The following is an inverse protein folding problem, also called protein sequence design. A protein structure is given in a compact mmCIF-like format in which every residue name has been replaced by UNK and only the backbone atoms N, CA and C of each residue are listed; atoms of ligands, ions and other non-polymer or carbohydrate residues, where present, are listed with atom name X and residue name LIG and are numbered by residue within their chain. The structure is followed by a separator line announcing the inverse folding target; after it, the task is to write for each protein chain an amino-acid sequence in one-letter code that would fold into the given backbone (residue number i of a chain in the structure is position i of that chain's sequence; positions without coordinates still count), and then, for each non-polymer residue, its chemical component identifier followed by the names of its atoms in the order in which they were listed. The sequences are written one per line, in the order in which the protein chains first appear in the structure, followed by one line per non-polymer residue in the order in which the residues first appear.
data_IF_017579056395
#
_entry.id   IF_017579056395
#
_cell.length_a   1.000
_cell.length_b   1.000
_cell.length_c   1.000
_cell.angle_alpha   90.00
_cell.angle_beta   90.00
_cell.angle_gamma   90.00
#
_symmetry.space_group_name_H-M   'P 1'
#
loop_
_entity.id
_entity.type
_entity.pdbx_description
1 polymer ?
#
# COMPACT_ATOMS: atom_id res chain seq x y z
N UNK A 1 10.75 -4.25 -23.67
CA UNK A 1 10.45 -4.13 -22.08
C UNK A 1 9.15 -4.49 -22.56
N UNK A 2 8.82 -5.68 -21.94
CA UNK A 2 7.63 -5.89 -21.36
C UNK A 2 7.11 -5.46 -20.28
N UNK A 3 5.81 -5.10 -20.58
CA UNK A 3 5.10 -4.06 -19.65
C UNK A 3 4.69 -4.59 -18.01
N UNK A 4 4.95 -3.81 -16.97
CA UNK A 4 5.15 -5.16 -16.01
C UNK A 4 3.37 -4.96 -15.87
N UNK A 5 2.75 -3.68 -16.06
CA UNK A 5 1.42 -4.06 -15.86
C UNK A 5 0.77 -4.36 -16.87
N UNK A 6 -0.34 -5.19 -16.52
CA UNK A 6 -1.43 -5.64 -17.72
C UNK A 6 -2.16 -4.50 -18.46
N UNK A 7 -2.15 -3.45 -17.64
CA UNK A 7 -2.92 -2.24 -18.11
C UNK A 7 -2.66 -1.86 -19.90
N UNK A 8 -0.96 -1.89 -19.72
CA UNK A 8 -0.42 -1.59 -20.84
C UNK A 8 -0.67 -2.85 -21.79
N UNK A 9 -0.57 -3.82 -21.73
CA UNK A 9 -1.00 -4.97 -22.54
C UNK A 9 -2.46 -5.06 -22.82
N UNK A 10 -3.54 -4.60 -22.05
CA UNK A 10 -4.90 -3.93 -22.50
C UNK A 10 -5.23 -2.98 -23.21
N UNK A 11 -4.41 -1.55 -23.01
CA UNK A 11 -4.17 -0.17 -23.65
C UNK A 11 -4.05 -0.46 -25.29
N UNK A 12 -3.07 -2.09 -25.53
CA UNK A 12 -2.23 -1.70 -26.58
C UNK A 12 -3.27 -2.46 -27.17
N UNK A 13 -4.20 -3.39 -26.68
CA UNK A 13 -5.35 -4.74 -27.13
C UNK A 13 -6.81 -3.68 -27.52
N UNK A 14 -6.84 -2.75 -26.82
CA UNK A 14 -8.60 -2.21 -26.60
C UNK A 14 -8.30 -1.54 -28.43
N UNK A 15 -7.41 -1.03 -28.39
CA UNK A 15 -7.39 0.01 -29.92
C UNK A 15 -8.53 1.28 -29.90
N UNK A 16 -8.89 1.26 -28.51
CA UNK A 16 -10.52 2.43 -27.80
C UNK A 16 -9.20 3.62 -27.59
N UNK A 17 -9.96 4.96 -28.31
CA UNK A 17 -9.62 6.11 -27.68
C UNK A 17 -9.45 6.39 -26.31
N UNK A 18 -8.04 6.89 -25.63
CA UNK A 18 -7.67 7.01 -24.23
C UNK A 18 -8.52 7.39 -23.37
N UNK A 19 -10.00 7.72 -23.82
CA UNK A 19 -10.58 8.28 -22.49
C UNK A 19 -11.44 6.49 -21.83
N UNK A 20 -11.49 5.89 -22.77
CA UNK A 20 -12.43 4.54 -22.32
C UNK A 20 -12.14 3.39 -21.72
N UNK A 21 -10.59 3.60 -22.00
CA UNK A 21 -9.52 2.83 -21.02
C UNK A 21 -9.28 3.99 -19.45
N UNK A 22 -9.12 4.79 -19.75
CA UNK A 22 -9.29 5.53 -18.60
C UNK A 22 -10.07 5.40 -17.56
N UNK A 23 -11.12 5.50 -18.01
CA UNK A 23 -12.51 5.31 -17.80
C UNK A 23 -12.51 3.69 -16.55
N UNK A 24 -12.24 2.97 -17.47
CA UNK A 24 -12.45 1.17 -17.08
C UNK A 24 -10.89 1.39 -16.01
N UNK A 25 -9.05 2.10 -16.10
CA UNK A 25 -8.97 1.64 -14.94
C UNK A 25 -8.72 2.55 -14.06
N UNK A 26 -10.28 3.85 -14.03
CA UNK A 26 -10.46 4.30 -13.07
C UNK A 26 -11.71 3.91 -12.17
N UNK A 27 -12.39 2.91 -12.65
CA UNK A 27 -13.23 1.96 -12.06
C UNK A 27 -12.72 0.78 -11.42
N UNK A 28 -11.72 0.62 -12.41
CA UNK A 28 -10.56 -0.89 -11.83
C UNK A 28 -10.38 -0.13 -10.29
N UNK A 29 -9.60 0.65 -10.10
CA UNK A 29 -8.88 1.38 -9.00
C UNK A 29 -9.97 1.66 -7.65
N UNK A 30 -10.86 2.01 -8.15
CA UNK A 30 -12.34 2.22 -7.38
C UNK A 30 -12.56 1.05 -6.80
N UNK A 31 -13.10 0.08 -7.25
CA UNK A 31 -13.35 -1.20 -6.65
C UNK A 31 -12.26 -1.68 -5.74
N UNK A 32 -11.39 -1.67 -6.47
CA UNK A 32 -10.18 -2.14 -5.21
C UNK A 32 -9.63 -1.06 -4.28
N UNK A 33 -10.02 -0.37 -4.31
CA UNK A 33 -9.72 0.80 -3.01
C UNK A 33 -10.84 0.25 -1.96
N UNK A 34 -12.14 0.10 -2.66
CA UNK A 34 -13.09 0.39 -1.40
C UNK A 34 -13.22 -1.66 -1.15
N UNK A 35 -12.70 -2.20 -2.13
CA UNK A 35 -12.57 -4.08 -1.10
C UNK A 35 -11.74 -3.75 0.49
N UNK A 36 -10.01 -3.25 -0.19
CA UNK A 36 -9.33 -2.51 0.27
C UNK A 36 -9.37 -1.75 1.59
N UNK A 37 -10.63 -1.05 1.67
CA UNK A 37 -11.19 -0.33 2.64
C UNK A 37 -11.82 -1.25 3.71
N UNK A 38 -12.82 -2.23 3.46
CA UNK A 38 -13.26 -3.35 4.05
C UNK A 38 -12.32 -4.38 4.79
N UNK A 39 -11.60 -4.89 3.80
CA UNK A 39 -10.44 -5.65 4.34
C UNK A 39 -9.12 -4.84 5.84
N UNK A 40 -9.29 -3.75 5.72
CA UNK A 40 -8.57 -2.75 6.36
C UNK A 40 -9.23 -1.96 7.15
N UNK A 41 -10.71 -3.09 7.73
CA UNK A 41 -11.73 -2.02 8.89
C UNK A 41 -11.07 -2.53 10.05
N UNK A 42 -10.43 -4.00 10.83
CA UNK A 42 -10.26 -4.42 11.89
C UNK A 42 -9.13 -3.50 12.35
N UNK A 43 -7.95 -2.49 11.27
CA UNK A 43 -6.93 -2.52 11.77
C UNK A 43 -6.74 -0.68 11.94
N UNK A 44 -6.33 -0.55 13.56
CA UNK A 44 -6.17 1.19 13.67
C UNK A 44 -5.19 1.42 13.31
N UNK A 45 -3.91 0.74 13.11
CA UNK A 45 -2.01 1.50 12.46
C UNK A 45 -1.96 0.42 11.65
N UNK A 46 -1.42 1.69 10.36
CA UNK A 46 -1.50 1.07 9.21
C UNK A 46 -0.05 1.31 8.54
N UNK A 47 0.83 -0.33 8.18
CA UNK A 47 1.92 0.24 7.26
C UNK A 47 1.89 -0.01 5.87
N UNK A 48 2.84 1.18 5.31
CA UNK A 48 2.62 1.31 3.88
C UNK A 48 3.79 1.22 3.33
N UNK A 49 4.20 0.99 1.89
CA UNK A 49 5.79 1.55 1.40
C UNK A 49 5.43 2.03 0.11
N UNK A 50 6.13 2.60 -0.63
CA UNK A 50 6.62 3.40 -1.68
C UNK A 50 5.12 4.13 -2.24
N UNK A 51 4.52 4.56 -3.42
CA UNK A 51 3.58 4.95 -3.55
C UNK A 51 2.74 4.08 -4.44
N UNK A 52 2.12 3.71 -3.98
CA UNK A 52 0.41 3.01 -4.61
C UNK A 52 -0.84 3.85 -4.34
N UNK A 53 -1.29 4.40 -5.78
CA UNK A 53 -2.34 4.90 -5.95
C UNK A 53 -3.55 4.01 -4.68
N UNK A 54 -4.10 2.96 -5.45
CA UNK A 54 -4.73 2.16 -4.47
C UNK A 54 -4.71 1.79 -2.98
N UNK A 55 -3.80 1.59 -2.58
CA UNK A 55 -3.20 1.81 -1.26
C UNK A 55 -3.56 3.25 -0.61
N UNK A 56 -3.36 4.51 -1.38
CA UNK A 56 -3.91 5.93 -1.29
C UNK A 56 -5.24 6.11 -1.35
N UNK A 57 -6.16 5.43 -2.08
CA UNK A 57 -7.77 5.57 -2.26
C UNK A 57 -8.20 4.98 -0.87
N UNK A 58 -7.74 3.74 -0.93
CA UNK A 58 -8.03 2.81 0.26
C UNK A 58 -8.06 3.83 1.72
N UNK A 59 -7.08 4.05 1.89
CA UNK A 59 -6.65 4.64 3.10
C UNK A 59 -7.45 6.22 3.58
N UNK A 60 -7.52 6.71 2.16
CA UNK A 60 -8.57 7.59 2.33
C UNK A 60 -10.21 7.45 2.58
N UNK A 61 -10.67 6.35 2.26
CA UNK A 61 -11.86 5.63 2.42
C UNK A 61 -12.21 5.61 4.16
N UNK A 62 -11.16 4.81 4.31
CA UNK A 62 -11.42 4.32 5.83
C UNK A 62 -10.75 5.59 6.89
N UNK A 63 -10.28 6.42 6.45
CA UNK A 63 -10.22 7.88 7.12
C UNK A 63 -11.62 8.61 7.22
N UNK A 64 -12.31 8.36 5.86
CA UNK A 64 -14.04 9.30 5.81
C UNK A 64 -14.56 8.47 6.79
N UNK A 65 -14.57 7.49 7.43
CA UNK A 65 -15.35 6.86 7.79
C UNK A 65 -15.85 7.16 9.52
N UNK A 66 -16.93 7.45 10.04
CA UNK A 66 -17.09 8.08 11.23
C UNK A 66 -16.75 7.68 12.49
N UNK A 67 -16.38 6.32 12.42
CA UNK A 67 -16.23 5.31 13.62
C UNK A 67 -14.69 5.80 14.02
N UNK A 68 -13.74 6.63 13.79
CA UNK A 68 -12.34 6.62 14.04
C UNK A 68 -11.71 5.72 13.81
N UNK A 69 -12.32 4.73 13.36
CA UNK A 69 -11.35 3.04 13.26
C UNK A 69 -9.83 2.95 13.04
N UNK A 70 -8.97 4.13 11.97
CA UNK A 70 -8.11 4.51 11.78
C UNK A 70 -7.42 5.69 12.35
N UNK A 71 -6.35 5.44 13.26
CA UNK A 71 -5.52 6.27 14.30
C UNK A 71 -4.43 6.44 13.57
N UNK A 72 -3.74 5.81 12.83
CA UNK A 72 -1.95 6.22 12.59
C UNK A 72 -1.87 5.87 11.11
N UNK A 73 -0.86 6.09 10.20
CA UNK A 73 -0.43 5.42 9.33
C UNK A 73 1.07 5.60 9.21
N UNK A 74 1.75 4.58 9.03
CA UNK A 74 3.38 5.16 9.07
C UNK A 74 3.84 4.66 7.45
N UNK A 75 4.36 5.65 7.00
CA UNK A 75 4.67 5.11 5.35
C UNK A 75 5.93 5.26 5.30
N UNK A 76 7.40 4.11 4.99
CA UNK A 76 8.86 4.08 4.46
C UNK A 76 9.13 5.14 3.55
N UNK A 77 9.86 6.05 3.28
CA UNK A 77 10.25 6.90 2.82
C UNK A 77 10.54 6.69 0.98
N UNK A 78 11.28 5.22 1.25
CA UNK A 78 11.37 4.38 -0.15
C UNK A 78 12.41 5.33 -1.02
N UNK A 79 13.90 5.21 -0.48
CA UNK A 79 14.68 5.56 -0.64
C UNK A 79 15.65 5.08 -1.96
N UNK A 80 16.21 5.06 -2.83
CA UNK A 80 16.67 6.51 -3.18
C UNK A 80 15.73 7.32 -4.19
N UNK A 81 14.32 6.65 -4.02
CA UNK A 81 13.42 7.13 -4.90
C UNK A 81 12.27 8.47 -4.01
N UNK A 82 11.90 8.18 -3.17
CA UNK A 82 11.26 9.13 -2.05
C UNK A 82 9.71 8.96 -2.29
N UNK A 83 9.40 7.92 -2.93
CA UNK A 83 7.88 7.49 -3.44
C UNK A 83 6.98 7.41 -1.94
N UNK A 84 7.55 7.15 -1.01
CA UNK A 84 6.54 7.07 0.20
C UNK A 84 6.62 8.27 0.57
N UNK A 85 7.35 9.40 0.25
CA UNK A 85 7.13 10.94 0.73
C UNK A 85 5.71 11.52 0.10
N UNK A 86 5.62 11.23 -1.15
CA UNK A 86 4.75 11.54 -2.02
C UNK A 86 3.30 11.07 -1.99
N UNK A 87 3.60 9.67 -1.41
CA UNK A 87 2.03 8.54 -0.58
C UNK A 87 1.90 9.41 0.64
N UNK A 88 2.67 9.87 1.27
CA UNK A 88 2.19 10.46 2.69
C UNK A 88 1.43 11.37 2.67
N UNK A 89 2.15 12.98 1.77
CA UNK A 89 1.70 13.75 1.35
C UNK A 89 0.04 13.75 0.80
N UNK A 90 0.24 12.86 -0.44
CA UNK A 90 -1.22 12.89 -0.85
C UNK A 90 -2.18 11.92 0.25
N UNK A 91 -1.78 11.34 0.85
CA UNK A 91 -2.80 10.89 2.48
C UNK A 91 -3.40 11.41 2.99
N UNK A 92 -2.54 12.83 3.16
CA UNK A 92 -2.06 13.95 4.72
C UNK A 92 -3.48 15.28 3.91
N UNK A 93 -3.31 15.45 2.54
CA UNK A 93 -3.51 16.23 1.68
C UNK A 93 -5.21 15.79 1.47
N UNK A 94 -5.84 14.78 1.33
CA UNK A 94 -6.96 13.87 0.97
C UNK A 94 -7.66 13.64 2.20
N UNK A 95 -6.99 13.15 3.56
CA UNK A 95 -7.69 13.33 4.70
C UNK A 95 -8.07 14.29 5.58
N UNK A 96 -7.25 15.23 5.29
CA UNK A 96 -6.75 16.37 6.27
C UNK A 96 -5.82 16.00 7.44
N UNK A 97 -5.22 14.94 7.56
CA UNK A 97 -4.64 14.27 8.65
C UNK A 97 -3.04 15.14 8.85
N UNK A 98 -2.81 15.33 9.95
CA UNK A 98 -1.23 16.09 10.41
C UNK A 98 0.18 15.00 9.30
N UNK A 99 0.83 15.42 8.87
CA UNK A 99 1.80 14.69 8.22
C UNK A 99 2.91 15.14 9.01
N UNK A 100 3.62 14.24 10.06
CA UNK A 100 4.83 14.15 10.47
C UNK A 100 6.22 13.62 9.44
N UNK A 101 6.83 14.41 9.43
CA UNK A 101 8.39 14.43 8.80
C UNK A 101 9.51 14.08 9.69
N UNK A 102 9.45 12.75 10.76
CA UNK A 102 10.17 11.90 11.27
C UNK A 102 9.90 11.63 12.37
N UNK A 103 11.24 10.51 13.19
CA UNK A 103 10.84 9.68 14.10
C UNK A 103 10.03 10.12 15.37
N UNK A 104 9.39 11.32 15.53
CA UNK A 104 9.07 11.97 16.67
C UNK A 104 7.62 11.36 16.55
N UNK A 105 7.36 10.06 17.86
CA UNK A 105 6.46 9.95 17.57
C UNK A 105 5.42 10.89 18.35
N UNK A 106 4.39 10.65 17.38
CA UNK A 106 2.97 11.64 17.72
C UNK A 106 2.65 11.65 19.47
N UNK A 107 3.05 12.94 20.36
CA UNK A 107 3.17 12.79 22.14
C UNK A 107 2.00 12.24 22.17
N UNK A 108 2.07 11.60 23.09
CA UNK A 108 0.96 11.57 24.11
C UNK A 108 0.34 12.81 24.71
N UNK A 109 -0.64 13.05 24.09
CA UNK A 109 -1.58 14.45 24.76
C UNK A 109 -2.60 14.26 24.66
N UNK A 110 -3.33 14.18 26.20
CA UNK A 110 -4.45 14.47 26.83
C UNK A 110 -5.44 15.63 25.63
N UNK A 111 -5.41 15.70 24.36
CA UNK A 111 -6.18 16.78 24.36
C UNK A 111 -7.94 15.86 23.57
N UNK A 112 -8.72 16.69 23.75
CA UNK A 112 -10.61 16.45 23.58
C UNK A 112 -10.36 17.54 22.64
N UNK A 113 -9.85 17.24 21.33
CA UNK A 113 -10.38 17.51 19.90
C UNK A 113 -10.14 16.27 19.54
N UNK A 114 -11.09 16.04 18.20
CA UNK A 114 -11.03 14.75 17.51
C UNK A 114 -9.76 14.32 17.27
N UNK A 115 -9.80 13.18 16.95
CA UNK A 115 -8.68 12.32 17.38
C UNK A 115 -8.14 12.29 15.52
N UNK A 116 -7.58 13.18 14.93
CA UNK A 116 -7.11 13.50 14.01
C UNK A 116 -6.04 12.04 13.05
N UNK A 117 -6.27 11.54 12.35
CA UNK A 117 -5.57 10.34 11.67
C UNK A 117 -3.81 11.13 11.40
N UNK A 118 -3.28 10.42 11.89
CA UNK A 118 -1.63 10.77 11.91
C UNK A 118 -1.07 9.95 11.32
N UNK A 119 -0.76 10.65 10.06
CA UNK A 119 0.55 10.49 8.96
C UNK A 119 1.98 10.60 9.06
N UNK A 120 3.15 9.72 9.51
CA UNK A 120 3.82 9.73 9.21
C UNK A 120 5.03 9.59 8.64
N UNK A 121 6.23 9.66 7.92
CA UNK A 121 7.27 9.31 7.10
C UNK A 121 8.08 8.74 8.12
N UNK A 122 8.78 7.88 7.90
CA UNK A 122 9.84 7.16 8.43
C UNK A 122 11.20 6.36 7.50
N UNK A 123 12.62 6.77 7.62
CA UNK A 123 13.16 5.86 6.99
C UNK A 123 12.93 4.68 7.54
N UNK A 124 13.45 4.19 5.80
CA UNK A 124 12.94 2.04 5.79
C UNK A 124 13.29 1.56 6.80
N UNK A 125 13.97 1.62 7.36
CA UNK A 125 14.84 0.77 8.54
C UNK A 125 13.89 1.27 9.97
N UNK A 126 13.55 2.18 10.29
CA UNK A 126 12.93 2.32 11.27
C UNK A 126 11.08 1.78 11.06
N UNK A 127 10.72 2.06 9.42
CA UNK A 127 9.29 1.43 9.59
C UNK A 127 9.84 -0.16 9.95
N UNK A 128 10.57 -0.49 9.22
CA UNK A 128 10.92 -1.86 9.95
C UNK A 128 10.66 -2.49 11.53
N UNK A 129 11.51 -1.17 12.15
CA UNK A 129 11.55 -1.38 13.56
C UNK A 129 10.12 -1.65 14.08
N UNK A 130 9.64 -0.46 13.53
CA UNK A 130 7.69 -0.35 14.12
C UNK A 130 7.33 -1.39 13.36
N UNK A 131 7.56 -2.10 12.59
CA UNK A 131 7.43 -3.03 12.38
C UNK A 131 7.34 -4.66 13.39
N UNK A 132 8.46 -4.70 13.81
CA UNK A 132 9.37 -5.72 14.68
C UNK A 132 8.58 -5.82 16.24
N UNK A 133 8.68 -4.10 16.38
CA UNK A 133 8.03 -3.88 17.62
C UNK A 133 6.81 -3.93 18.18
N UNK A 134 5.82 -4.27 16.78
CA UNK A 134 4.51 -4.59 16.75
C UNK A 134 3.83 -3.14 16.89
N UNK A 135 4.42 -2.50 16.79
CA UNK A 135 3.50 -0.67 16.71
C UNK A 135 2.69 -0.43 15.66
N UNK A 136 2.62 -1.47 14.49
CA UNK A 136 1.53 -1.58 13.74
C UNK A 136 0.82 -2.50 13.27
N UNK A 137 -0.52 -2.83 13.07
CA UNK A 137 -1.61 -3.49 12.83
C UNK A 137 -1.54 -4.74 11.70
N UNK A 138 -1.13 -3.67 10.69
CA UNK A 138 -1.55 -4.29 9.54
C UNK A 138 0.15 -3.97 8.50
N UNK A 139 0.41 -4.47 7.50
CA UNK A 139 1.38 -3.81 6.26
C UNK A 139 0.82 -4.04 4.98
N UNK A 140 0.16 -2.62 4.54
CA UNK A 140 -0.58 -2.44 3.34
C UNK A 140 0.07 -2.48 2.06
N UNK A 141 0.36 -3.11 1.21
CA UNK A 141 1.41 -2.85 -0.06
C UNK A 141 0.37 -2.47 -1.67
N UNK A 142 1.14 -2.26 -2.26
CA UNK A 142 0.35 -2.27 -3.63
C UNK A 142 1.47 -3.16 -4.00
N UNK A 143 1.12 -3.51 -5.53
CA UNK A 143 1.49 -4.37 -6.57
C UNK A 143 1.63 -3.86 -7.86
N UNK A 144 2.93 -3.89 -8.51
CA UNK A 144 3.16 -3.82 -10.05
C UNK A 144 2.37 -5.07 -11.12
N UNK A 145 2.99 -6.42 -10.40
CA UNK A 145 2.27 -7.53 -11.04
C UNK A 145 1.34 -8.56 -10.01
N UNK A 146 0.42 -9.32 -9.77
CA UNK A 146 0.27 -10.50 -9.03
C UNK A 146 0.19 -11.47 -9.67
N UNK A 147 1.04 -12.84 -9.48
CA UNK A 147 1.22 -13.99 -10.38
C UNK A 147 0.52 -15.21 -10.31
N UNK A 148 -0.30 -15.71 -10.60
CA UNK A 148 -0.45 -17.05 -10.43
C UNK A 148 0.04 -17.75 -9.55
N UNK A 149 -0.94 -17.69 -8.15
CA UNK A 149 -0.50 -18.39 -7.38
C UNK A 149 0.19 -17.15 -6.26
N UNK A 150 -0.71 -16.21 -6.19
CA UNK A 150 -0.68 -14.87 -5.01
C UNK A 150 0.72 -14.50 -5.04
N UNK A 151 1.94 -14.76 -5.74
CA UNK A 151 3.09 -13.84 -5.38
C UNK A 151 3.09 -13.18 -6.04
N UNK A 152 3.46 -11.62 -5.35
CA UNK A 152 3.69 -9.96 -5.77
C UNK A 152 4.76 -9.72 -6.07
N UNK A 153 4.69 -9.19 -7.37
CA UNK A 153 6.04 -7.86 -8.00
C UNK A 153 5.38 -6.87 -7.46
N UNK A 154 6.21 -6.33 -6.69
CA UNK A 154 6.24 -4.65 -6.21
C UNK A 154 7.68 -4.02 -5.98
N UNK A 155 7.74 -2.71 -5.51
CA UNK A 155 8.76 -1.70 -5.35
C UNK A 155 10.04 -2.65 -4.21
N UNK A 156 11.00 -2.17 -4.66
CA UNK A 156 12.46 -3.46 -4.11
C UNK A 156 12.23 -2.37 -2.31
N UNK A 157 12.26 -3.45 -1.39
CA UNK A 157 12.23 -3.28 0.12
C UNK A 157 10.38 -4.07 0.76
N UNK A 158 9.97 -3.69 0.11
CA UNK A 158 8.70 -4.24 0.13
C UNK A 158 8.82 -5.83 0.65
N UNK A 159 9.52 -6.93 0.41
CA UNK A 159 9.71 -8.44 0.66
C UNK A 159 10.43 -7.98 2.10
N UNK A 160 11.45 -7.21 2.08
CA UNK A 160 12.34 -7.47 3.80
C UNK A 160 11.02 -6.86 4.47
N UNK A 161 10.26 -5.62 4.71
CA UNK A 161 8.71 -5.34 5.17
C UNK A 161 7.74 -6.86 5.44
N UNK A 162 7.25 -7.47 4.67
CA UNK A 162 6.68 -8.68 4.54
C UNK A 162 7.31 -9.39 5.70
N UNK A 163 8.50 -9.99 5.44
CA UNK A 163 9.36 -10.80 6.08
C UNK A 163 9.49 -10.36 7.49
N UNK A 164 9.36 -9.12 8.11
CA UNK A 164 9.52 -8.25 8.83
C UNK A 164 7.66 -8.69 9.76
N UNK A 165 7.00 -8.35 9.10
CA UNK A 165 5.27 -9.20 9.60
C UNK A 165 5.45 -10.36 9.92
N UNK A 166 6.10 -11.22 8.78
CA UNK A 166 5.95 -13.02 8.88
C UNK A 166 6.78 -13.30 10.57
N UNK A 167 7.49 -12.39 10.74
CA UNK A 167 8.75 -12.78 12.00
C UNK A 167 7.93 -12.25 13.62
N UNK A 168 7.32 -10.93 13.14
CA UNK A 168 6.38 -11.15 14.95
C UNK A 168 5.70 -11.90 14.90
N UNK A 169 5.34 -11.83 16.61
CA UNK A 169 4.97 -12.70 16.99
C UNK A 169 3.86 -12.36 17.91
N UNK A 170 2.37 -12.57 17.62
CA UNK A 170 1.95 -12.91 16.59
C UNK A 170 2.00 -12.50 15.01
N UNK A 171 1.83 -13.49 14.07
CA UNK A 171 2.39 -12.87 12.76
C UNK A 171 1.96 -11.28 12.41
N UNK A 172 2.14 -10.36 11.79
CA UNK A 172 0.99 -9.08 11.09
C UNK A 172 0.75 -9.69 9.67
N UNK A 173 -0.60 -9.23 9.54
CA UNK A 173 -1.05 -9.14 8.41
C UNK A 173 -0.17 -8.56 7.40
N UNK A 174 -0.39 -9.47 6.20
CA UNK A 174 0.42 -8.73 4.56
C UNK A 174 -1.16 -7.95 4.19
N UNK A 175 -1.42 -7.19 3.84
CA UNK A 175 -2.29 -6.89 2.59
C UNK A 175 -2.07 -6.46 1.39
N UNK A 176 -2.08 -7.02 0.05
CA UNK A 176 -1.63 -6.39 -1.29
C UNK A 176 -3.39 -6.03 -1.55
N UNK A 177 -3.12 -4.69 -2.26
CA UNK A 177 -4.04 -4.31 -3.33
C UNK A 177 -3.48 -4.14 -4.09
N UNK A 178 -4.57 -4.68 -5.21
CA UNK A 178 -4.03 -4.40 -6.82
C UNK A 178 -5.61 -4.72 -7.73
N UNK A 179 -5.62 -3.65 -8.41
CA UNK A 179 -6.59 -3.88 -9.45
C UNK A 179 -6.59 -5.23 -10.61
N UNK A 180 -7.91 -5.17 -10.72
CA UNK A 180 -7.41 -6.32 -12.34
C UNK A 180 -6.68 -6.14 -13.25
N UNK A 181 -5.94 -5.44 -13.64
CA UNK A 181 -4.80 -4.81 -14.02
C UNK A 181 -3.79 -4.94 -13.97
N UNK A 182 -3.77 -5.31 -12.43
CA UNK A 182 -2.41 -5.90 -11.87
C UNK A 182 -1.97 -7.34 -12.17
N UNK A 183 -3.57 -8.13 -12.28
CA UNK A 183 -3.30 -9.94 -12.53
C UNK A 183 -2.46 -10.13 -13.54
N UNK A 184 -1.53 -11.42 -12.90
CA UNK A 184 -0.26 -11.48 -14.44
C UNK A 184 -0.68 -13.14 -14.76
N UNK A 185 -0.68 -13.46 -15.52
CA UNK A 185 -1.26 -15.12 -16.53
C UNK A 185 0.12 -16.25 -16.08
N UNK A 186 1.15 -15.65 -16.23
CA UNK A 186 2.22 -16.57 -16.10
C UNK A 186 2.25 -17.05 -14.42
N UNK A 187 3.41 -18.13 -14.79
CA UNK A 187 3.79 -18.32 -13.01
C UNK A 187 4.92 -17.68 -12.61
N UNK A 188 5.63 -17.60 -14.04
CA UNK A 188 6.78 -16.25 -14.12
C UNK A 188 6.66 -15.30 -13.91
N UNK A 189 7.44 -14.08 -13.21
CA UNK A 189 7.33 -12.39 -13.09
C UNK A 189 7.81 -12.04 -14.65
N UNK A 190 7.33 -11.07 -15.58
CA UNK A 190 8.05 -10.14 -16.44
C UNK A 190 9.73 -9.96 -15.86
N UNK A 191 10.71 -9.79 -16.76
CA UNK A 191 12.02 -9.71 -16.66
C UNK A 191 11.52 -8.23 -15.55
N UNK A 192 12.50 -8.36 -14.27
CA UNK A 192 12.41 -7.47 -13.32
C UNK A 192 13.19 -5.86 -13.66
N UNK A 193 13.27 -4.61 -13.26
CA UNK A 193 14.36 -3.77 -13.31
C UNK A 193 14.94 -4.06 -12.03
N UNK A 194 15.36 -3.04 -11.35
CA UNK A 194 16.07 -3.53 -9.96
C UNK A 194 15.02 -2.42 -9.37
N UNK A 195 14.40 -1.68 -9.63
CA UNK A 195 13.68 -0.84 -8.46
C UNK A 195 12.19 -1.87 -8.67
N UNK A 196 12.38 -3.25 -8.71
CA UNK A 196 11.05 -3.92 -8.37
C UNK A 196 11.95 -5.36 -7.43
N UNK A 197 10.74 -6.13 -7.11
CA UNK A 197 11.45 -7.42 -6.62
C UNK A 197 10.24 -8.39 -6.59
N UNK A 198 10.93 -9.40 -5.72
CA UNK A 198 9.15 -10.40 -5.60
C UNK A 198 8.73 -11.20 -4.26
N UNK A 199 7.74 -10.32 -4.05
CA UNK A 199 6.84 -10.81 -2.39
C UNK A 199 6.52 -12.52 -2.73
N UNK A 200 6.88 -13.40 -1.94
CA UNK A 200 6.58 -14.38 -1.92
C UNK A 200 5.09 -15.14 -1.14
N UNK A 201 4.28 -15.42 -1.80
CA UNK A 201 2.59 -15.58 -1.41
C UNK A 201 2.73 -15.82 0.10
N UNK A 202 3.65 -16.47 0.17
CA UNK A 202 3.39 -17.37 2.18
C UNK A 202 3.83 -16.19 2.98
N UNK A 203 4.53 -15.39 2.41
CA UNK A 203 4.40 -13.99 3.50
C UNK A 203 3.21 -12.60 3.13
N UNK A 204 2.01 -13.54 1.77
CA UNK A 204 0.95 -12.18 2.08
C UNK A 204 -0.21 -12.99 2.58
N UNK A 205 -1.09 -12.23 3.36
CA UNK A 205 -2.05 -12.75 4.56
C UNK A 205 -3.19 -12.39 2.69
N UNK A 206 -3.42 -11.28 2.07
CA UNK A 206 -4.26 -11.54 1.17
C UNK A 206 -3.97 -11.11 0.50
N UNK A 207 -4.42 -10.59 -1.16
CA UNK A 207 -4.44 -9.79 -2.44
C UNK A 207 -5.91 -9.27 -2.57
N UNK A 208 -6.74 -7.96 -2.16
CA UNK A 208 -7.71 -7.54 -2.46
C UNK A 208 -7.71 -6.67 -3.73
N UNK A 209 -8.97 -6.54 -4.60
CA UNK A 209 -9.37 -5.59 -5.40
C UNK A 209 -9.45 -6.37 -6.64
#
# INVERSE_FOLDING_TARGET
MVPLVNAARRAAELKAGGDAVQAELAAALDRAAVEAAEALRPYATVATFSRSSSVVAAVQRIAEREDGSLRAVFVGASMPGGEGVSAAELISSATGATLARSAQSPRDHNSSERDNLAVSVLPDDQLEQRISDRKVDVLVLGADAVLRGGTVVNKAGSARLARACARAVPPIPVVVVADQFKAWDDDCPPCLEEAFEVVPHDLISKVVG
#
